data_IF_622906419252
#
_entry.id   IF_622906419252
#
_cell.length_a   1.000
_cell.length_b   1.000
_cell.length_c   1.000
_cell.angle_alpha   90.00
_cell.angle_beta   90.00
_cell.angle_gamma   90.00
#
_symmetry.space_group_name_H-M   'P 1'
#
loop_
_entity.id
_entity.type
_entity.pdbx_description
1 polymer ?
#
# COMPACT_ATOMS: atom_id res chain seq x y z
N UNK A 1 -20.26 23.32 0.10
CA UNK A 1 -19.91 22.01 0.70
C UNK A 1 -20.71 21.10 -0.10
N UNK A 2 -19.34 20.50 -0.96
CA UNK A 2 -19.15 19.00 -1.97
C UNK A 2 -19.12 18.11 -1.13
N UNK A 3 -19.97 16.62 -1.30
CA UNK A 3 -19.90 15.29 -0.94
C UNK A 3 -18.58 15.24 -0.80
N UNK A 4 -17.82 15.00 -0.06
CA UNK A 4 -16.34 13.86 0.14
C UNK A 4 -16.62 12.35 -0.81
N UNK A 5 -16.27 12.43 -1.96
CA UNK A 5 -16.38 11.20 -2.42
C UNK A 5 -15.44 10.20 -2.15
N UNK A 6 -15.49 9.42 -1.14
CA UNK A 6 -14.40 8.43 -0.79
C UNK A 6 -14.14 7.57 -1.67
N UNK A 7 -13.41 7.87 -2.95
CA UNK A 7 -12.82 7.16 -3.98
C UNK A 7 -11.97 6.11 -3.56
N UNK A 8 -12.34 5.05 -3.66
CA UNK A 8 -11.48 3.96 -3.50
C UNK A 8 -10.20 3.42 -4.42
N UNK A 9 -8.85 3.89 -3.83
CA UNK A 9 -7.67 3.42 -4.25
C UNK A 9 -8.35 1.76 -5.14
N UNK A 10 -8.54 1.72 -6.71
CA UNK A 10 -8.86 0.47 -7.05
C UNK A 10 -7.25 -0.05 -7.63
N UNK A 11 -6.59 -0.86 -6.88
CA UNK A 11 -5.65 -1.86 -7.23
C UNK A 11 -5.84 -2.93 -8.46
N UNK A 12 -5.43 -2.53 -9.70
CA UNK A 12 -5.58 -3.63 -10.86
C UNK A 12 -4.53 -4.28 -10.82
N UNK A 13 -4.00 -5.89 -10.30
CA UNK A 13 -2.84 -5.88 -10.93
C UNK A 13 -2.93 -6.85 -12.02
N UNK A 14 -1.96 -6.34 -13.42
CA UNK A 14 -2.02 -6.83 -14.78
C UNK A 14 -1.95 -8.00 -14.51
N UNK A 15 -2.96 -9.13 -15.15
CA UNK A 15 -2.87 -10.34 -15.32
C UNK A 15 -1.23 -10.78 -15.79
N UNK A 16 -0.30 -10.15 -16.17
CA UNK A 16 1.39 -10.85 -16.38
C UNK A 16 2.39 -10.35 -15.27
N UNK A 17 1.83 -9.88 -14.21
CA UNK A 17 2.82 -9.90 -13.11
C UNK A 17 2.17 -10.34 -11.99
N UNK A 18 2.23 -11.82 -11.67
CA UNK A 18 2.39 -12.29 -10.78
C UNK A 18 3.33 -12.14 -9.96
N UNK A 19 3.35 -10.87 -9.38
CA UNK A 19 4.33 -10.75 -8.39
C UNK A 19 4.49 -11.96 -7.37
N UNK A 20 5.72 -13.20 -7.45
CA UNK A 20 5.65 -14.59 -6.54
C UNK A 20 5.71 -13.85 -5.04
N UNK A 21 5.91 -15.01 -4.03
CA UNK A 21 5.67 -14.44 -2.60
C UNK A 21 7.53 -14.97 -2.68
N UNK A 22 7.99 -14.02 -1.47
CA UNK A 22 9.32 -14.57 -0.84
C UNK A 22 9.39 -15.07 -0.06
N UNK A 23 10.04 -16.64 0.27
CA UNK A 23 10.06 -17.15 1.60
C UNK A 23 10.23 -16.74 2.45
N UNK A 24 10.13 -16.49 3.87
CA UNK A 24 10.14 -15.81 4.85
C UNK A 24 10.31 -16.97 5.98
N UNK A 25 11.27 -16.64 6.89
CA UNK A 25 11.49 -17.67 8.11
C UNK A 25 10.35 -17.47 9.26
N UNK A 26 9.36 -16.32 8.82
CA UNK A 26 8.48 -16.53 9.94
C UNK A 26 6.97 -15.96 9.40
N UNK A 27 6.13 -16.68 9.78
CA UNK A 27 4.65 -16.07 9.32
C UNK A 27 4.66 -14.21 10.01
N UNK A 28 3.40 -13.76 9.05
CA UNK A 28 3.40 -12.54 9.53
C UNK A 28 3.40 -12.58 11.19
N UNK A 29 2.17 -13.26 11.56
CA UNK A 29 2.16 -13.12 12.69
C UNK A 29 2.99 -13.14 13.77
N UNK A 30 4.13 -14.41 13.69
CA UNK A 30 5.13 -14.48 14.28
C UNK A 30 6.39 -13.90 14.33
N UNK A 31 6.75 -13.07 13.24
CA UNK A 31 7.26 -11.82 13.25
C UNK A 31 6.92 -11.06 13.74
N UNK A 32 5.42 -10.36 14.18
CA UNK A 32 4.77 -8.99 14.61
C UNK A 32 5.07 -9.65 16.24
N UNK A 33 5.08 -11.04 16.74
CA UNK A 33 4.53 -11.25 18.38
C UNK A 33 6.28 -11.03 18.88
N UNK A 34 7.33 -11.84 17.87
CA UNK A 34 8.63 -11.21 17.74
C UNK A 34 9.04 -9.55 17.81
N UNK A 35 8.38 -8.87 17.72
CA UNK A 35 8.45 -7.28 17.45
C UNK A 35 7.99 -6.59 19.45
N UNK A 36 6.71 -7.66 19.03
CA UNK A 36 6.30 -6.98 20.42
C UNK A 36 6.57 -7.72 21.66
N UNK A 37 7.52 -8.79 21.92
CA UNK A 37 7.99 -8.99 23.05
C UNK A 37 9.60 -8.23 23.05
N UNK A 38 10.22 -7.85 21.91
CA UNK A 38 11.31 -7.21 22.32
C UNK A 38 11.11 -5.63 22.57
N UNK A 39 9.44 -5.23 22.34
CA UNK A 39 9.13 -3.99 22.77
C UNK A 39 8.52 -3.74 24.18
N UNK A 40 8.77 -5.31 25.09
CA UNK A 40 7.85 -5.54 25.92
C UNK A 40 6.31 -5.23 26.03
N UNK A 41 5.77 -5.50 25.10
CA UNK A 41 4.54 -4.86 24.23
C UNK A 41 3.87 -6.62 24.72
N UNK A 42 2.08 -6.43 24.92
CA UNK A 42 1.64 -7.51 25.02
C UNK A 42 0.46 -7.76 23.84
N UNK A 43 0.73 -9.05 23.23
CA UNK A 43 -0.55 -9.16 21.90
C UNK A 43 -2.05 -9.09 22.28
N UNK A 44 -2.76 -8.57 21.68
CA UNK A 44 -3.74 -8.27 21.93
C UNK A 44 -5.07 -8.95 20.90
N UNK A 45 -5.95 -8.91 21.19
CA UNK A 45 -7.14 -9.42 20.34
C UNK A 45 -7.51 -8.72 19.44
N UNK A 46 -6.95 -6.99 19.67
CA UNK A 46 -7.85 -6.01 18.48
C UNK A 46 -6.21 -6.42 17.70
N UNK A 47 -5.07 -6.72 17.98
CA UNK A 47 -3.85 -6.56 17.37
C UNK A 47 -3.93 -7.69 16.21
N UNK A 48 -4.40 -8.91 16.48
CA UNK A 48 -4.67 -9.98 15.98
C UNK A 48 -5.63 -9.85 14.52
N UNK A 49 -6.91 -9.09 15.43
CA UNK A 49 -7.93 -8.97 14.30
C UNK A 49 -7.30 -8.25 13.21
N UNK A 50 -6.66 -7.03 13.40
CA UNK A 50 -6.00 -6.35 12.49
C UNK A 50 -4.93 -6.64 11.78
N UNK A 51 -4.17 -7.81 12.15
CA UNK A 51 -3.14 -8.32 11.48
C UNK A 51 -3.65 -9.39 10.33
N UNK A 52 -4.63 -9.80 11.07
CA UNK A 52 -5.73 -10.91 10.23
C UNK A 52 -6.68 -10.00 8.85
N UNK A 53 -7.01 -8.99 9.24
CA UNK A 53 -7.57 -8.30 8.11
C UNK A 53 -6.91 -7.93 7.25
N UNK A 54 -5.76 -7.50 7.71
CA UNK A 54 -4.48 -6.64 6.68
C UNK A 54 -3.89 -7.84 5.74
N UNK A 55 -3.16 -8.73 6.93
CA UNK A 55 -2.85 -9.53 5.85
C UNK A 55 -3.62 -11.19 4.70
N UNK A 56 -4.88 -10.45 5.11
CA UNK A 56 -6.52 -11.21 4.13
C UNK A 56 -6.24 -10.82 2.97
N UNK A 57 -5.67 -9.59 2.47
CA UNK A 57 -5.73 -8.66 1.52
C UNK A 57 -4.63 -8.32 0.64
N UNK A 58 -4.09 -8.81 -0.33
CA UNK A 58 -2.58 -7.93 -0.71
C UNK A 58 -3.10 -6.47 -1.37
N UNK A 59 -3.68 -5.99 -0.87
CA UNK A 59 -4.09 -4.48 -1.70
C UNK A 59 -3.63 -3.28 -1.32
N UNK A 60 -3.22 -2.69 -1.49
CA UNK A 60 -2.83 -1.40 -1.41
C UNK A 60 -4.07 -0.75 -0.55
N UNK A 61 -3.80 0.21 0.52
CA UNK A 61 -5.08 0.85 1.51
C UNK A 61 -4.50 2.22 2.12
N UNK A 62 -4.94 2.57 2.64
CA UNK A 62 -5.21 3.89 3.50
C UNK A 62 -5.69 3.21 5.03
N UNK A 63 -5.58 3.93 5.78
CA UNK A 63 -6.25 3.70 7.31
C UNK A 63 -8.07 3.85 7.03
N UNK A 64 -8.64 4.56 6.39
CA UNK A 64 -10.18 4.59 6.35
C UNK A 64 -10.45 3.94 5.65
N UNK A 65 -9.65 3.15 4.67
CA UNK A 65 -10.15 1.80 3.70
C UNK A 65 -9.85 0.65 5.03
N UNK A 66 -9.10 0.42 5.72
CA UNK A 66 -8.88 -1.23 6.63
C UNK A 66 -10.24 -0.38 7.78
N UNK A 67 -9.66 0.58 8.14
CA UNK A 67 -11.34 0.89 8.71
C UNK A 67 -12.81 0.46 8.46
N UNK A 68 -13.02 1.01 7.24
CA UNK A 68 -14.28 0.66 6.78
C UNK A 68 -14.48 -1.20 6.60
N UNK A 69 -13.25 -1.95 6.83
CA UNK A 69 -13.57 -3.62 6.63
C UNK A 69 -13.42 -4.27 7.92
N UNK A 70 -13.57 -3.71 8.75
CA UNK A 70 -13.49 -3.91 10.56
C UNK A 70 -14.80 -3.77 10.89
N UNK A 71 -15.02 -4.73 11.96
CA UNK A 71 -16.49 -4.72 12.44
C UNK A 71 -17.21 -3.55 13.27
N UNK A 72 -18.42 -2.82 12.98
CA UNK A 72 -18.64 -1.70 13.83
C UNK A 72 -18.54 -1.95 15.01
N UNK A 73 -19.06 -0.71 15.72
CA UNK A 73 -18.62 -0.35 17.09
C UNK A 73 -19.77 -1.29 17.79
N UNK A 74 -19.74 -2.04 18.67
CA UNK A 74 -20.49 -2.61 19.62
C UNK A 74 -20.38 -4.15 18.90
N UNK A 75 -19.63 -4.66 17.96
CA UNK A 75 -19.38 -5.76 17.39
C UNK A 75 -18.47 -6.35 17.91
N UNK A 76 -18.11 -7.48 18.09
CA UNK A 76 -16.90 -8.22 18.65
C UNK A 76 -16.00 -8.27 17.08
N UNK A 77 -14.87 -7.67 17.51
CA UNK A 77 -13.62 -7.88 17.15
C UNK A 77 -13.51 -6.13 16.31
N UNK A 78 -14.62 -5.41 16.79
CA UNK A 78 -14.32 -3.93 16.91
C UNK A 78 -12.96 -2.86 17.43
N UNK A 79 -12.12 -2.24 16.48
CA UNK A 79 -11.09 -1.93 16.85
C UNK A 79 -11.60 0.05 16.63
N UNK A 80 -11.36 0.76 17.38
CA UNK A 80 -11.05 2.13 17.35
C UNK A 80 -10.15 2.56 16.42
N UNK A 81 -10.24 4.01 15.64
CA UNK A 81 -9.56 4.32 15.09
C UNK A 81 -8.35 4.93 15.73
N UNK A 82 -8.00 5.36 16.27
CA UNK A 82 -6.59 5.39 17.29
C UNK A 82 -5.62 4.15 17.33
N UNK A 83 -6.58 3.38 17.67
CA UNK A 83 -5.95 1.61 18.14
C UNK A 83 -5.04 1.38 16.48
N UNK A 84 -6.36 1.56 15.32
CA UNK A 84 -5.84 1.27 14.09
C UNK A 84 -4.79 2.29 13.50
N UNK A 85 -4.54 3.41 13.78
CA UNK A 85 -3.40 3.97 13.27
C UNK A 85 -2.13 3.58 14.41
N UNK A 86 -1.97 3.68 15.51
CA UNK A 86 -1.12 2.95 16.44
C UNK A 86 -0.74 1.58 15.48
N UNK A 87 -1.26 0.78 15.77
CA UNK A 87 -0.86 -0.37 15.35
C UNK A 87 -0.61 -0.88 13.71
N UNK A 88 -1.09 0.40 12.86
CA UNK A 88 -0.49 0.34 11.36
C UNK A 88 1.14 0.82 11.64
N UNK A 89 1.28 1.65 12.74
CA UNK A 89 2.94 2.49 13.06
C UNK A 89 3.58 1.09 13.51
N UNK A 90 2.94 0.12 14.09
CA UNK A 90 3.57 -0.76 14.91
C UNK A 90 4.19 -1.75 13.81
N UNK A 91 3.07 -1.84 12.81
CA UNK A 91 3.42 -3.27 11.37
C UNK A 91 4.53 -2.11 10.67
N UNK A 92 4.37 -1.40 10.17
CA UNK A 92 5.37 -0.30 9.90
C UNK A 92 7.04 -0.72 10.46
N UNK A 93 7.12 -0.64 11.96
CA UNK A 93 8.15 -0.66 12.87
C UNK A 93 8.48 -2.48 12.95
N UNK A 94 7.23 -2.87 12.51
CA UNK A 94 8.24 -4.23 12.83
C UNK A 94 8.79 -4.89 11.22
N UNK A 95 8.31 -4.25 10.38
CA UNK A 95 8.75 -4.78 8.96
C UNK A 95 7.59 -5.03 8.33
N UNK A 96 6.35 -5.22 8.87
CA UNK A 96 5.61 -6.25 8.29
C UNK A 96 4.65 -5.11 7.05
N UNK A 97 4.66 -4.06 7.17
CA UNK A 97 4.05 -3.10 5.91
C UNK A 97 4.82 -1.96 5.60
N UNK A 98 5.35 -1.17 4.88
CA UNK A 98 5.21 -0.10 4.35
C UNK A 98 4.36 1.12 4.34
N UNK A 99 5.09 2.20 4.71
CA UNK A 99 4.14 3.74 4.48
C UNK A 99 4.82 4.46 3.70
N UNK A 100 3.99 4.95 2.66
CA UNK A 100 4.58 5.82 1.89
C UNK A 100 3.08 7.54 1.63
N UNK A 101 3.82 8.38 1.07
CA UNK A 101 2.63 10.03 1.22
C UNK A 101 2.29 9.30 -0.76
N UNK A 102 0.60 9.58 -0.63
CA UNK A 102 0.43 9.43 -2.01
C UNK A 102 -0.55 10.30 -2.27
N UNK A 103 -0.43 11.84 -2.76
CA UNK A 103 -2.17 12.07 -3.04
C UNK A 103 -1.92 13.30 -1.50
N UNK A 104 -0.87 13.25 -0.66
CA UNK A 104 -1.17 13.60 0.85
C UNK A 104 -1.63 13.14 1.43
N UNK A 105 -2.17 11.20 1.34
CA UNK A 105 -2.46 10.54 2.01
C UNK A 105 -1.52 9.37 2.27
N UNK A 106 -1.36 9.18 3.55
CA UNK A 106 -0.84 7.63 3.84
C UNK A 106 -1.18 6.45 3.59
N UNK A 107 -0.39 5.68 2.47
CA UNK A 107 -0.65 4.30 2.06
C UNK A 107 0.27 3.22 2.51
N UNK A 108 -0.37 2.22 2.91
CA UNK A 108 0.29 0.74 3.30
C UNK A 108 0.22 0.10 2.44
N UNK A 109 1.44 -0.60 2.20
CA UNK A 109 1.68 -1.94 1.19
C UNK A 109 2.53 -2.74 2.21
N UNK A 110 1.97 -4.51 1.99
CA UNK A 110 2.62 -5.31 2.26
C UNK A 110 4.25 -5.25 2.00
N UNK A 111 5.16 -5.37 3.08
CA UNK A 111 6.46 -5.64 2.51
C UNK A 111 7.40 -6.76 3.27
N UNK A 112 6.57 -7.39 4.18
CA UNK A 112 6.93 -8.45 4.91
C UNK A 112 6.74 -10.17 3.85
N UNK A 113 7.32 -10.76 3.31
CA UNK A 113 7.15 -11.77 2.22
C UNK A 113 6.32 -11.33 1.32
N UNK A 114 6.87 -10.15 0.57
CA UNK A 114 6.01 -9.37 -0.92
C UNK A 114 7.39 -9.03 -1.55
N UNK A 115 7.89 -9.51 -3.05
CA UNK A 115 8.74 -9.26 -3.84
C UNK A 115 9.03 -7.68 -3.77
N UNK A 116 10.01 -7.20 -3.81
CA UNK A 116 10.34 -5.46 -4.22
C UNK A 116 9.68 -5.15 -5.54
N UNK A 117 8.69 -3.97 -5.47
CA UNK A 117 8.14 -3.60 -6.75
C UNK A 117 7.80 -2.58 -6.88
N UNK A 118 7.85 -1.39 -8.55
CA UNK A 118 7.62 -0.36 -8.31
C UNK A 118 6.05 -0.17 -8.73
N UNK A 119 6.12 1.13 -8.73
CA UNK A 119 4.05 1.56 -9.12
C UNK A 119 3.97 2.86 -10.27
N UNK A 120 3.23 2.66 -11.46
CA UNK A 120 1.94 3.30 -11.90
C UNK A 120 1.47 3.74 -11.34
N UNK A 121 1.12 5.01 -11.03
CA UNK A 121 -0.24 5.95 -10.59
C UNK A 121 -0.51 6.74 -11.56
N UNK A 122 -1.97 6.27 -11.34
CA UNK A 122 -2.74 7.49 -12.50
C UNK A 122 -3.74 8.60 -11.61
N UNK A 123 -3.01 9.75 -11.93
CA UNK A 123 -3.38 11.18 -11.41
C UNK A 123 -4.95 11.34 -11.48
N UNK A 124 -5.54 10.77 -12.01
CA UNK A 124 -7.24 11.27 -12.85
C UNK A 124 -7.84 9.78 -11.81
N UNK A 125 -7.49 8.86 -12.11
CA UNK A 125 -8.91 7.93 -12.04
C UNK A 125 -8.28 6.99 -10.37
N UNK A 126 -6.68 7.35 -10.21
CA UNK A 126 -5.85 7.19 -8.50
C UNK A 126 -5.87 5.31 -8.29
N UNK A 127 -5.79 5.17 -9.70
CA UNK A 127 -5.05 3.61 -9.59
C UNK A 127 -4.24 3.39 -9.50
N UNK A 128 -3.31 2.76 -8.61
CA UNK A 128 -2.26 2.72 -8.45
C UNK A 128 -1.90 0.98 -9.17
N UNK A 129 -0.78 0.96 -10.21
CA UNK A 129 -0.13 -0.49 -10.77
C UNK A 129 1.24 -0.43 -10.24
N UNK A 130 1.01 -2.19 -9.63
CA UNK A 130 2.33 -2.27 -9.56
C UNK A 130 3.16 -3.17 -10.93
N UNK A 131 4.50 -2.94 -10.84
CA UNK A 131 5.46 -3.69 -11.89
C UNK A 131 6.79 -3.75 -11.32
N UNK A 132 7.57 -4.94 -12.21
CA UNK A 132 9.18 -5.07 -11.83
C UNK A 132 9.54 -4.79 -13.15
N UNK A 133 10.51 -4.44 -13.21
CA UNK A 133 11.34 -4.05 -14.54
C UNK A 133 13.06 -4.35 -13.86
N UNK A 134 13.59 -5.05 -14.36
CA UNK A 134 14.72 -5.68 -14.43
C UNK A 134 16.15 -4.76 -14.75
N UNK A 135 15.53 -3.79 -15.58
CA UNK A 135 16.78 -2.62 -16.67
C UNK A 135 16.57 -1.63 -15.98
N UNK A 136 15.22 -1.55 -14.71
CA UNK A 136 15.44 -0.37 -13.82
C UNK A 136 16.48 -0.86 -12.53
N UNK A 137 16.05 -2.47 -12.25
CA UNK A 137 17.28 -2.84 -10.67
C UNK A 137 18.62 -2.62 -11.58
N UNK A 138 18.90 -2.93 -12.65
CA UNK A 138 20.29 -2.76 -13.29
C UNK A 138 20.45 -1.29 -13.07
N UNK A 139 19.92 -0.39 -13.38
CA UNK A 139 20.23 1.43 -13.32
C UNK A 139 20.47 1.54 -12.16
N UNK A 140 19.40 1.11 -11.40
CA UNK A 140 19.99 1.86 -10.00
C UNK A 140 21.03 1.25 -9.51
N UNK A 141 21.48 0.18 -9.83
CA UNK A 141 22.76 -0.79 -9.35
C UNK A 141 24.14 -0.31 -9.81
N UNK A 142 23.89 0.53 -11.21
CA UNK A 142 25.30 1.19 -12.06
C UNK A 142 25.55 2.33 -11.26
N UNK A 143 24.13 3.47 -10.74
CA UNK A 143 23.91 4.69 -10.23
C UNK A 143 24.68 3.95 -8.93
N UNK A 144 24.54 3.50 -8.31
CA UNK A 144 24.86 2.89 -6.34
C UNK A 144 26.55 2.82 -6.47
N UNK A 145 26.92 1.98 -7.65
CA UNK A 145 28.17 1.72 -7.60
C UNK A 145 29.10 2.90 -8.20
N UNK A 146 28.72 3.81 -9.01
CA UNK A 146 29.58 5.05 -10.00
C UNK A 146 29.36 5.77 -8.33
N UNK A 147 28.99 5.74 -7.04
CA UNK A 147 28.83 6.58 -6.43
C UNK A 147 29.50 6.09 -4.91
N UNK A 148 29.93 4.52 -5.03
CA UNK A 148 30.56 4.00 -3.93
C UNK A 148 29.26 3.73 -3.11
N UNK A 149 28.12 3.74 -3.10
CA UNK A 149 26.78 3.71 -2.65
C UNK A 149 26.09 2.37 -2.47
N UNK A 150 25.85 2.02 -0.94
CA UNK A 150 25.51 0.87 -0.59
C UNK A 150 23.80 1.15 -0.41
N UNK A 151 23.24 0.36 -1.33
CA UNK A 151 21.72 0.24 -1.59
C UNK A 151 20.94 -0.72 -1.11
N UNK A 152 19.86 -0.26 0.31
CA UNK A 152 19.25 -0.68 1.47
C UNK A 152 17.60 -0.81 0.54
N UNK A 153 17.33 0.34 -0.03
CA UNK A 153 15.65 -0.23 -0.54
C UNK A 153 15.75 1.00 -1.41
N UNK A 154 14.48 0.96 -2.34
CA UNK A 154 14.38 1.94 -3.55
C UNK A 154 12.91 2.17 -3.31
N UNK A 155 12.55 3.02 -4.31
CA UNK A 155 10.83 3.08 -3.80
C UNK A 155 10.66 4.00 -5.62
N UNK A 156 10.16 3.56 -6.64
CA UNK A 156 9.76 4.02 -7.38
C UNK A 156 8.34 4.19 -7.99
N UNK A 157 7.90 5.50 -8.23
CA UNK A 157 6.22 6.06 -8.30
C UNK A 157 6.61 6.83 -9.59
N UNK A 158 6.05 6.05 -10.72
CA UNK A 158 5.87 6.99 -11.96
C UNK A 158 4.21 7.32 -12.08
N UNK A 159 4.28 8.76 -11.99
CA UNK A 159 3.19 9.26 -12.06
C UNK A 159 2.64 9.52 -13.53
N UNK A 160 1.19 9.38 -13.93
CA UNK A 160 0.72 9.40 -15.07
C UNK A 160 -0.82 9.64 -15.43
N UNK A 161 -1.15 9.13 -16.66
CA UNK A 161 -2.51 9.03 -17.05
C UNK A 161 -2.61 7.73 -17.83
N UNK A 162 -3.68 6.66 -16.68
CA UNK A 162 -3.88 5.48 -17.84
C UNK A 162 -4.37 5.59 -18.87
N UNK A 163 -4.33 4.51 -19.16
CA UNK A 163 -5.15 4.39 -20.82
C UNK A 163 -6.46 4.64 -21.09
N UNK A 164 -7.61 4.09 -20.07
CA UNK A 164 -8.34 4.28 -19.71
C UNK A 164 -9.07 5.40 -19.60
N UNK A 165 -8.27 6.02 -18.81
CA UNK A 165 -8.43 7.76 -18.14
C UNK A 165 -8.17 8.47 -19.88
N UNK A 166 -7.07 8.33 -20.79
CA UNK A 166 -6.63 8.95 -21.74
C UNK A 166 -7.29 9.09 -22.81
N UNK A 167 -8.51 7.81 -23.17
CA UNK A 167 -9.10 7.37 -23.94
C UNK A 167 -10.76 8.20 -23.67
N UNK A 168 -10.98 7.94 -22.31
CA UNK A 168 -12.25 8.84 -21.66
C UNK A 168 -12.10 10.24 -21.96
N UNK A 169 -12.53 10.53 -23.63
CA UNK A 169 -12.78 11.81 -24.16
C UNK A 169 -13.86 13.01 -23.18
N UNK A 170 -13.05 13.81 -22.52
CA UNK A 170 -14.09 14.94 -22.38
C UNK A 170 -15.56 14.77 -23.19
N UNK A 171 -16.82 15.26 -23.11
CA UNK A 171 -17.69 15.46 -23.76
C UNK A 171 -17.28 17.44 -24.25
N UNK A 172 -17.02 17.60 -25.66
CA UNK A 172 -16.93 19.03 -25.96
C UNK A 172 -18.20 19.38 -25.47
N UNK A 173 -17.36 20.98 -24.66
CA UNK A 173 -18.28 21.46 -24.41
C UNK A 173 -18.87 22.18 -25.62
N UNK A 174 -20.28 22.01 -26.13
CA UNK A 174 -21.19 23.18 -27.24
C UNK A 174 -20.60 24.72 -26.97
N UNK A 175 -19.97 24.93 -27.51
CA UNK A 175 -19.74 26.75 -27.66
C UNK A 175 -20.61 27.08 -28.20
N UNK A 176 -21.77 27.77 -27.53
CA UNK A 176 -22.52 28.32 -28.09
C UNK A 176 -22.40 29.44 -29.40
N UNK A 177 -23.35 29.12 -30.06
CA UNK A 177 -22.79 30.08 -31.69
C UNK A 177 -24.04 30.93 -31.46
N UNK A 178 -23.18 32.06 -31.24
CA UNK A 178 -23.99 33.26 -31.29
C UNK A 178 -24.56 33.60 -32.81
#
# INVERSE_FOLDING_TARGET
TLPFVTQRIAVTMSEDFALGSIQVALSPQARFEEYLRSRKMRQTEQRKSLLKCVFTHHDHFDADQLIAKLPRKGKAGHVSRPTVYRTLNEFVDAGLLRRFSLDGRAVYEHDYGYPQHDHLYCTKCRQLIEFRSDELLELRQTVAQRHHFRVTSHRLIIQGVCESCSKSRRPRRHQDRI
#
